data_IF_950121478716
#
_entry.id   IF_950121478716
#
_cell.length_a   1.000
_cell.length_b   1.000
_cell.length_c   1.000
_cell.angle_alpha   90.00
_cell.angle_beta   90.00
_cell.angle_gamma   90.00
#
_symmetry.space_group_name_H-M   'P 1'
#
loop_
_entity.id
_entity.type
_entity.pdbx_description
1 polymer ?
#
# COMPACT_ATOMS: atom_id res chain seq x y z
N UNK A 1 5.95 -11.83 12.06
CA UNK A 1 5.53 -12.45 11.74
C UNK A 1 5.57 -13.26 12.57
N UNK A 2 4.70 -14.61 12.51
CA UNK A 2 4.50 -16.32 13.85
C UNK A 2 4.22 -17.30 12.35
N UNK A 3 5.00 -18.15 12.45
CA UNK A 3 4.73 -19.08 11.56
C UNK A 3 3.14 -19.62 11.05
N UNK A 4 2.21 -19.69 12.57
CA UNK A 4 0.99 -20.01 12.52
C UNK A 4 0.40 -18.55 13.56
N UNK A 5 -0.95 -18.70 13.53
CA UNK A 5 -1.60 -17.66 13.33
C UNK A 5 -1.54 -17.55 15.59
N UNK A 6 -1.41 -19.17 15.77
CA UNK A 6 -1.88 -19.61 17.41
C UNK A 6 0.03 -20.22 17.55
N UNK A 7 0.83 -19.66 17.37
CA UNK A 7 2.55 -20.07 17.96
C UNK A 7 2.21 -19.94 19.21
N UNK A 8 1.45 -18.84 19.74
CA UNK A 8 1.01 -18.69 21.30
C UNK A 8 -0.23 -18.89 21.45
N UNK A 9 -1.13 -19.59 22.11
CA UNK A 9 -2.13 -19.65 22.31
C UNK A 9 -2.20 -18.61 23.55
N UNK A 10 -3.98 -18.27 23.36
CA UNK A 10 -4.48 -17.33 24.16
C UNK A 10 -4.07 -17.10 25.82
N UNK A 11 -3.73 -18.83 26.55
CA UNK A 11 -3.49 -18.44 27.89
C UNK A 11 -1.87 -18.60 28.03
N UNK A 12 -1.06 -18.30 26.91
CA UNK A 12 -0.02 -17.82 27.07
C UNK A 12 1.00 -19.52 26.45
N UNK A 13 0.40 -20.27 26.57
CA UNK A 13 1.19 -21.93 26.22
C UNK A 13 1.64 -21.41 24.60
N UNK A 14 2.65 -21.95 24.24
CA UNK A 14 3.74 -22.05 23.16
C UNK A 14 3.18 -23.58 22.68
N UNK A 15 2.44 -22.89 21.05
CA UNK A 15 1.66 -24.67 20.69
C UNK A 15 2.96 -25.54 20.44
N UNK A 16 2.48 -26.84 21.01
CA UNK A 16 3.08 -27.83 21.34
C UNK A 16 4.39 -27.62 21.04
N UNK A 17 5.48 -28.21 22.14
CA UNK A 17 6.92 -27.90 21.71
C UNK A 17 7.35 -29.33 21.11
N UNK A 18 8.25 -29.65 20.13
CA UNK A 18 8.67 -30.53 19.89
C UNK A 18 7.91 -30.43 18.15
N UNK A 19 6.63 -29.76 17.48
CA UNK A 19 6.35 -29.78 16.51
C UNK A 19 6.63 -28.26 15.72
N UNK A 20 6.79 -27.98 14.84
CA UNK A 20 7.22 -26.89 13.69
C UNK A 20 6.29 -25.88 14.49
N UNK A 21 7.04 -24.89 15.46
CA UNK A 21 6.42 -23.75 15.42
C UNK A 21 7.80 -22.65 15.72
N UNK A 22 7.70 -21.41 14.79
CA UNK A 22 8.59 -20.63 14.60
C UNK A 22 7.76 -18.96 14.88
N UNK A 23 8.46 -18.59 15.91
CA UNK A 23 7.96 -16.80 16.12
C UNK A 23 8.59 -15.67 15.08
N UNK A 24 9.14 -16.25 14.04
CA UNK A 24 9.79 -15.65 12.91
C UNK A 24 9.95 -15.94 11.54
N UNK A 25 8.17 -15.87 11.02
CA UNK A 25 8.32 -16.44 9.94
C UNK A 25 7.41 -15.72 9.03
N UNK A 26 8.25 -14.94 7.75
CA UNK A 26 7.29 -13.72 7.08
C UNK A 26 6.11 -14.20 6.20
N UNK A 27 5.84 -15.68 6.13
CA UNK A 27 4.53 -15.86 5.28
C UNK A 27 3.37 -15.23 5.17
N UNK A 28 3.05 -15.49 6.95
CA UNK A 28 1.25 -14.69 7.18
C UNK A 28 2.17 -12.91 6.93
N UNK A 29 3.34 -12.49 6.80
CA UNK A 29 3.37 -10.89 6.41
C UNK A 29 2.87 -10.56 5.13
N UNK A 30 2.63 -11.98 4.22
CA UNK A 30 2.28 -11.20 2.94
C UNK A 30 1.32 -10.26 2.69
N UNK A 31 0.07 -10.30 3.92
CA UNK A 31 -0.51 -9.10 4.08
C UNK A 31 0.30 -7.93 3.84
N UNK A 32 1.51 -7.67 4.11
CA UNK A 32 1.83 -5.96 3.37
C UNK A 32 2.02 -5.52 2.41
N UNK A 33 1.80 -6.79 1.31
CA UNK A 33 1.66 -6.54 -0.21
C UNK A 33 0.12 -5.59 -0.22
N UNK A 34 -0.46 -6.28 0.30
CA UNK A 34 -2.16 -5.44 0.13
C UNK A 34 -1.97 -4.24 1.03
N UNK A 35 -1.65 -3.86 1.92
CA UNK A 35 -1.34 -3.14 2.61
C UNK A 35 -0.91 -1.80 1.97
N UNK A 36 0.31 -2.01 0.74
CA UNK A 36 1.03 -0.78 -0.09
C UNK A 36 0.14 -1.23 -1.08
N UNK A 37 -0.66 -2.49 -1.56
CA UNK A 37 -1.04 -2.17 -3.40
C UNK A 37 -2.27 -1.81 -3.22
N UNK A 38 -3.59 -1.85 -1.94
CA UNK A 38 -4.72 -1.24 -1.79
C UNK A 38 -5.12 -0.70 -0.73
N UNK A 39 -4.69 -0.51 0.59
CA UNK A 39 -4.91 0.48 1.62
C UNK A 39 -4.40 1.99 1.05
N UNK A 40 -3.15 1.64 0.79
CA UNK A 40 -2.15 3.14 0.01
C UNK A 40 -2.74 2.90 -0.83
N UNK A 41 -2.41 2.20 -1.89
CA UNK A 41 -2.79 1.73 -3.23
C UNK A 41 -1.56 2.65 -3.94
N UNK A 42 -0.65 2.02 -4.07
CA UNK A 42 1.00 2.18 -4.46
C UNK A 42 0.94 0.62 -5.27
N UNK A 43 1.08 0.79 -6.71
CA UNK A 43 1.25 -0.41 -7.48
C UNK A 43 1.68 -0.15 -8.67
N UNK A 44 2.25 -1.26 -9.80
CA UNK A 44 2.68 -1.15 -10.92
C UNK A 44 2.00 -1.67 -12.09
N UNK A 45 1.60 -1.16 -12.64
CA UNK A 45 1.36 -1.61 -14.19
C UNK A 45 2.56 -1.97 -14.95
N UNK A 46 3.95 -2.16 -15.15
CA UNK A 46 4.62 -2.81 -15.55
C UNK A 46 5.98 -2.84 -14.91
N UNK A 47 6.86 -3.70 -15.29
CA UNK A 47 8.06 -4.40 -14.44
C UNK A 47 8.80 -3.26 -13.92
N UNK A 48 9.18 -3.32 -13.05
CA UNK A 48 10.16 -2.53 -12.81
C UNK A 48 9.76 -1.29 -12.25
N UNK A 49 8.24 -0.49 -12.32
CA UNK A 49 8.01 0.60 -11.76
C UNK A 49 7.97 1.64 -12.97
N UNK A 50 8.07 1.20 -14.03
CA UNK A 50 8.56 2.26 -15.57
C UNK A 50 6.68 3.30 -15.39
N UNK A 51 5.75 1.87 -15.44
CA UNK A 51 4.46 2.54 -15.46
C UNK A 51 3.66 2.76 -13.59
N UNK A 52 3.65 3.68 -13.17
CA UNK A 52 2.90 3.08 -11.68
C UNK A 52 1.55 3.61 -11.49
N UNK A 53 1.31 2.91 -11.10
CA UNK A 53 -0.61 3.12 -10.68
C UNK A 53 -1.13 3.62 -9.16
N UNK A 54 -1.98 4.51 -9.04
CA UNK A 54 -2.17 4.90 -8.04
C UNK A 54 -3.44 4.73 -7.64
N UNK A 55 -4.17 4.06 -6.50
CA UNK A 55 -5.23 3.19 -6.48
C UNK A 55 -5.82 4.38 -5.13
N UNK A 56 -6.21 4.87 -4.76
CA UNK A 56 -6.72 5.74 -3.55
C UNK A 56 -7.99 5.29 -3.06
N UNK A 57 -7.94 3.93 -2.28
CA UNK A 57 -9.88 3.57 -1.64
C UNK A 57 -9.41 3.80 -0.68
N UNK A 58 -10.32 4.55 -0.36
CA UNK A 58 -10.76 4.57 1.40
C UNK A 58 -11.63 3.91 1.57
N UNK A 59 -11.50 3.42 2.97
CA UNK A 59 -12.41 2.11 3.49
C UNK A 59 -11.65 1.17 5.03
N UNK A 60 -12.58 0.67 5.58
CA UNK A 60 -12.34 0.04 6.96
C UNK A 60 -11.96 0.81 8.02
N UNK A 61 -12.56 2.19 8.19
CA UNK A 61 -12.60 3.09 8.87
C UNK A 61 -11.06 4.16 9.00
N UNK A 62 -10.63 3.48 8.12
CA UNK A 62 -9.16 4.65 7.73
C UNK A 62 -9.08 5.84 6.62
N UNK A 63 -9.09 6.58 7.96
CA UNK A 63 -9.09 8.47 7.35
C UNK A 63 -7.82 8.55 6.60
N UNK A 64 -6.66 8.05 7.21
CA UNK A 64 -5.44 8.10 6.18
C UNK A 64 -4.76 6.98 5.96
N UNK A 65 -3.53 6.88 4.72
CA UNK A 65 -2.79 5.65 4.18
C UNK A 65 -1.47 6.54 3.90
N UNK A 66 -0.26 6.32 3.89
CA UNK A 66 0.83 6.08 3.31
C UNK A 66 1.70 5.21 3.19
N UNK A 67 2.41 5.21 1.77
CA UNK A 67 3.64 4.34 1.65
C UNK A 67 4.49 4.89 0.73
N UNK A 68 5.63 3.96 0.46
CA UNK A 68 6.60 4.20 -0.44
C UNK A 68 7.30 3.23 -0.96
N UNK A 69 7.83 3.19 -1.82
CA UNK A 69 8.65 2.23 -2.66
C UNK A 69 9.80 2.98 -3.66
N UNK A 70 10.77 2.34 -3.53
CA UNK A 70 12.77 2.45 -3.85
C UNK A 70 12.71 2.14 -5.57
N UNK A 71 11.90 2.59 -6.24
CA UNK A 71 12.47 1.85 -7.35
C UNK A 71 13.81 2.20 -8.32
N UNK A 72 14.08 1.61 -9.37
CA UNK A 72 15.07 1.39 -9.91
C UNK A 72 15.04 2.78 -10.50
N UNK A 73 13.59 4.04 -10.78
CA UNK A 73 13.64 5.07 -11.65
C UNK A 73 13.70 6.22 -10.10
N UNK A 74 13.63 5.91 -8.84
CA UNK A 74 14.00 6.16 -7.44
C UNK A 74 12.63 6.36 -6.74
N UNK A 75 12.56 7.05 -5.56
CA UNK A 75 11.35 6.74 -4.36
C UNK A 75 9.76 7.18 -5.53
N UNK A 76 9.05 6.01 -5.33
CA UNK A 76 7.59 6.25 -5.91
C UNK A 76 6.80 6.19 -4.13
N UNK A 77 5.90 7.53 -4.21
CA UNK A 77 4.99 7.36 -3.03
C UNK A 77 3.93 7.99 -3.00
N UNK A 78 3.22 7.31 -2.46
CA UNK A 78 1.39 8.03 -2.72
C UNK A 78 1.15 8.39 -0.56
N UNK A 79 0.52 9.25 -0.44
CA UNK A 79 -0.49 9.48 0.75
C UNK A 79 -1.70 9.81 0.36
N UNK A 80 -2.73 9.37 1.21
CA UNK A 80 -4.20 9.88 0.71
C UNK A 80 -5.16 10.23 1.87
N UNK A 81 -6.11 11.06 1.94
CA UNK A 81 -6.48 11.28 3.36
C UNK A 81 -7.69 11.72 3.17
N UNK A 82 -8.65 11.54 3.73
CA UNK A 82 -10.20 11.76 3.61
C UNK A 82 -10.72 12.89 4.25
N UNK A 83 -11.12 13.55 3.67
CA UNK A 83 -11.37 14.51 4.78
C UNK A 83 -12.86 14.58 4.36
N UNK A 84 -14.07 15.45 4.87
CA UNK A 84 -15.74 15.28 5.06
C UNK A 84 -16.31 15.55 3.47
N UNK A 85 -15.50 15.89 2.99
CA UNK A 85 -16.07 15.98 1.25
C UNK A 85 -15.12 15.46 0.21
N UNK A 86 -14.18 15.46 0.74
CA UNK A 86 -12.97 15.00 -0.53
C UNK A 86 -11.96 14.58 -0.05
N UNK A 87 -11.13 13.74 -1.19
CA UNK A 87 -10.37 13.18 -0.94
C UNK A 87 -8.90 13.77 -1.50
N UNK A 88 -7.84 13.66 -0.29
CA UNK A 88 -6.62 14.60 -0.99
C UNK A 88 -5.60 13.43 -1.42
N UNK A 89 -4.72 13.31 -2.51
CA UNK A 89 -4.01 12.39 -2.95
C UNK A 89 -2.39 13.05 -3.31
N UNK A 90 -1.54 13.06 -2.71
CA UNK A 90 -0.11 13.29 -2.91
C UNK A 90 0.42 12.02 -3.21
N UNK A 91 1.15 12.60 -4.67
CA UNK A 91 1.86 11.62 -5.15
C UNK A 91 3.62 11.88 -5.59
N UNK A 92 4.50 10.68 -5.31
CA UNK A 92 6.11 11.10 -5.87
C UNK A 92 6.22 10.10 -7.06
N UNK A 93 6.51 11.00 -8.17
CA UNK A 93 7.01 10.24 -9.11
C UNK A 93 8.57 10.64 -9.59
N UNK A 94 9.27 9.80 -10.35
CA UNK A 94 10.34 10.23 -10.76
C UNK A 94 10.65 10.54 -11.91
N UNK A 95 11.62 11.45 -12.44
CA UNK A 95 11.54 11.35 -14.33
C UNK A 95 12.06 9.96 -14.49
N UNK A 96 11.30 9.83 -15.95
CA UNK A 96 11.69 8.02 -16.33
C UNK A 96 10.42 7.10 -15.97
N UNK A 97 9.97 7.27 -14.81
CA UNK A 97 8.64 6.88 -14.92
C UNK A 97 7.51 7.98 -15.55
N UNK A 98 5.84 6.87 -15.70
CA UNK A 98 4.70 7.19 -15.83
C UNK A 98 3.82 7.12 -14.55
N UNK A 99 2.96 7.87 -14.77
CA UNK A 99 1.90 7.34 -13.56
C UNK A 99 0.58 7.48 -13.44
N UNK A 100 -0.51 7.18 -13.10
CA UNK A 100 -2.03 7.59 -13.24
C UNK A 100 -2.48 7.31 -11.94
N UNK A 101 -3.45 7.83 -11.47
CA UNK A 101 -4.63 7.66 -10.24
C UNK A 101 -5.40 7.36 -11.29
N UNK A 102 -6.04 5.77 -10.98
CA UNK A 102 -7.10 5.24 -11.35
C UNK A 102 -8.21 4.85 -10.01
N UNK A 103 -9.40 5.97 -10.04
CA UNK A 103 -10.06 6.44 -9.02
C UNK A 103 -11.36 5.19 -8.90
N UNK A 104 -12.25 5.14 -7.96
CA UNK A 104 -12.89 3.89 -7.58
C UNK A 104 -14.22 4.12 -8.53
N UNK A 105 -14.07 5.11 -9.03
CA UNK A 105 -15.24 5.43 -10.32
C UNK A 105 -15.22 5.08 -11.27
N UNK A 106 -13.95 4.81 -11.73
CA UNK A 106 -13.27 4.08 -12.88
C UNK A 106 -12.72 5.55 -13.66
N UNK A 107 -12.50 7.04 -13.43
CA UNK A 107 -12.27 7.82 -13.61
C UNK A 107 -10.49 7.78 -13.77
N UNK A 108 -9.43 8.08 -14.31
CA UNK A 108 -8.15 8.04 -14.95
C UNK A 108 -7.32 9.49 -14.52
N UNK A 109 -6.26 9.83 -13.63
CA UNK A 109 -6.09 11.21 -13.84
C UNK A 109 -4.64 11.28 -14.00
N UNK A 110 -3.88 11.25 -15.12
CA UNK A 110 -2.81 11.60 -15.14
C UNK A 110 -1.77 12.23 -14.33
N UNK A 111 -0.56 11.30 -13.75
CA UNK A 111 0.45 12.36 -12.72
C UNK A 111 1.69 12.79 -13.38
N UNK A 112 2.10 14.02 -13.14
CA UNK A 112 2.88 14.65 -13.54
C UNK A 112 4.35 14.18 -13.19
N UNK A 113 5.74 13.98 -13.36
CA UNK A 113 6.46 13.85 -12.59
C UNK A 113 6.33 14.89 -11.53
N UNK A 114 7.49 14.59 -10.20
CA UNK A 114 7.94 15.28 -9.01
C UNK A 114 7.04 14.79 -8.11
N UNK A 115 6.66 15.55 -6.82
CA UNK A 115 5.66 15.55 -5.81
C UNK A 115 4.27 16.79 -6.42
N UNK A 116 3.29 16.25 -6.46
CA UNK A 116 2.13 16.73 -6.61
C UNK A 116 1.11 16.05 -5.63
N UNK A 117 -0.05 17.29 -5.18
CA UNK A 117 -1.19 17.03 -4.70
C UNK A 117 -2.37 17.04 -5.75
N UNK A 118 -3.47 16.22 -5.35
CA UNK A 118 -4.72 15.79 -6.41
C UNK A 118 -6.00 16.01 -5.33
N UNK A 119 -6.47 17.11 -5.46
CA UNK A 119 -7.99 16.75 -4.59
C UNK A 119 -9.29 15.97 -5.43
N UNK A 120 -10.12 15.26 -4.58
CA UNK A 120 -11.26 14.83 -5.55
C UNK A 120 -12.33 14.74 -4.43
N UNK A 121 -13.27 15.36 -4.98
CA UNK A 121 -14.78 15.18 -4.13
C UNK A 121 -14.70 13.67 -3.94
N UNK A 122 -15.58 13.65 -2.46
CA UNK A 122 -15.94 11.75 -2.77
C UNK A 122 -17.24 11.84 -2.89
#
# INVERSE_FOLDING_TARGET
MWERWDSMLPDGTVNPPGEMTSFNHYALGAIAQWLHTTVAGLSTAAPGYGEVVFRPRPGGGLTWAEAAHQSPYGRVAIRRELHASRIEVRTTVRTGASARIEWPDGSVTNVPTGTTTTLRPT
#
